data_IF_790471711386
#
_entry.id   IF_790471711386
#
_cell.length_a   1.000
_cell.length_b   1.000
_cell.length_c   1.000
_cell.angle_alpha   90.00
_cell.angle_beta   90.00
_cell.angle_gamma   90.00
#
_symmetry.space_group_name_H-M   'P 1'
#
loop_
_entity.id
_entity.type
_entity.pdbx_description
1 polymer ?
#
# COMPACT_ATOMS: atom_id res chain seq x y z
N UNK A 1 44.65 72.34 6.01
CA UNK A 1 43.93 71.78 4.67
C UNK A 1 45.53 70.90 4.00
N UNK A 2 45.08 69.44 4.30
CA UNK A 2 45.84 68.51 4.16
C UNK A 2 45.03 68.08 3.04
N UNK A 3 46.54 67.77 1.83
CA UNK A 3 46.34 67.45 0.66
C UNK A 3 46.00 65.76 1.12
N UNK A 4 45.11 65.09 0.82
CA UNK A 4 45.49 63.22 0.53
C UNK A 4 45.88 63.20 -0.90
N UNK A 5 47.20 62.73 -0.67
CA UNK A 5 47.53 61.97 -2.10
C UNK A 5 46.59 60.83 -2.18
N UNK A 6 45.99 60.91 -3.51
CA UNK A 6 45.31 59.94 -3.90
C UNK A 6 46.29 59.01 -4.39
N UNK A 7 47.08 58.15 -3.65
CA UNK A 7 47.63 56.60 -4.14
C UNK A 7 47.07 56.11 -5.83
N UNK A 8 47.71 56.09 -6.47
CA UNK A 8 46.88 55.72 -7.91
C UNK A 8 47.04 54.31 -7.98
N UNK A 9 45.87 53.50 -7.93
CA UNK A 9 45.85 52.31 -7.41
C UNK A 9 46.61 50.69 -8.35
N UNK A 10 47.21 50.88 -7.34
CA UNK A 10 48.68 49.34 -7.78
C UNK A 10 47.66 48.82 -8.62
N UNK A 11 48.17 48.45 -10.07
CA UNK A 11 47.14 47.82 -11.21
C UNK A 11 48.04 46.12 -10.84
N UNK A 12 49.52 46.00 -10.10
CA UNK A 12 50.15 44.95 -9.71
C UNK A 12 50.83 44.90 -9.28
N UNK A 13 51.61 44.03 -7.87
CA UNK A 13 52.36 43.51 -7.11
C UNK A 13 53.18 42.47 -7.52
N UNK A 14 53.93 42.67 -6.86
CA UNK A 14 55.00 41.34 -6.52
C UNK A 14 54.92 40.70 -5.39
N UNK A 15 54.60 38.73 -5.31
CA UNK A 15 54.45 38.65 -4.20
C UNK A 15 55.70 37.76 -3.25
N UNK A 16 55.94 38.26 -2.33
CA UNK A 16 56.55 37.65 -1.12
C UNK A 16 57.31 36.73 -1.23
N UNK A 17 56.01 35.66 -1.66
CA UNK A 17 56.66 33.77 -1.10
C UNK A 17 56.58 33.42 -2.76
N UNK A 18 56.19 33.80 -3.74
CA UNK A 18 56.78 33.34 -4.54
C UNK A 18 57.71 33.68 -6.35
N UNK A 19 57.77 35.07 -5.48
CA UNK A 19 58.57 36.10 -6.18
C UNK A 19 57.95 36.93 -7.76
N UNK A 20 56.67 36.35 -7.72
CA UNK A 20 55.92 36.80 -8.85
C UNK A 20 55.64 37.97 -8.79
N UNK A 21 55.05 39.05 -9.99
CA UNK A 21 54.40 40.01 -10.35
C UNK A 21 53.12 39.79 -10.48
N UNK A 22 51.60 39.83 -9.83
CA UNK A 22 50.58 39.14 -10.42
C UNK A 22 49.97 40.62 -10.37
N UNK A 23 48.58 40.79 -11.17
CA UNK A 23 47.46 41.65 -10.89
C UNK A 23 46.88 42.09 -9.71
N UNK A 24 47.12 43.18 -9.43
CA UNK A 24 46.16 43.66 -7.60
C UNK A 24 44.79 42.43 -7.06
N UNK A 25 43.96 42.28 -8.08
CA UNK A 25 43.26 41.12 -8.09
C UNK A 25 43.19 40.21 -7.50
N UNK A 26 44.92 39.59 -7.71
CA UNK A 26 45.35 38.01 -7.42
C UNK A 26 45.63 38.56 -5.40
N UNK A 27 45.59 39.56 -4.84
CA UNK A 27 45.88 39.94 -3.49
C UNK A 27 44.71 40.24 -2.79
N UNK A 28 44.90 40.01 -1.43
CA UNK A 28 43.62 40.51 -0.75
C UNK A 28 43.57 41.85 0.04
N UNK A 29 42.51 42.39 0.40
CA UNK A 29 42.72 43.48 0.30
C UNK A 29 43.38 43.88 1.89
N UNK A 30 44.27 44.90 2.09
CA UNK A 30 44.96 44.96 3.39
C UNK A 30 44.49 46.44 4.17
N UNK A 31 44.12 47.03 4.42
CA UNK A 31 44.10 48.52 4.87
C UNK A 31 45.26 48.86 5.57
N UNK A 32 45.84 48.36 6.18
CA UNK A 32 47.24 48.38 7.05
C UNK A 32 48.81 48.25 5.94
N UNK A 33 48.09 48.32 5.09
CA UNK A 33 49.74 48.23 4.34
C UNK A 33 49.74 49.72 3.00
N UNK A 34 50.76 49.90 2.72
CA UNK A 34 50.83 51.15 2.21
C UNK A 34 50.21 51.17 1.06
N UNK A 35 50.19 50.25 0.07
CA UNK A 35 49.21 49.88 -0.96
C UNK A 35 48.09 49.29 -1.36
N UNK A 36 47.05 49.35 0.37
CA UNK A 36 46.12 48.71 0.65
C UNK A 36 46.10 47.14 0.06
N UNK A 37 47.48 46.53 -0.23
CA UNK A 37 47.00 45.33 -0.75
C UNK A 37 48.09 44.44 0.19
N UNK A 38 47.51 42.83 0.41
CA UNK A 38 48.37 41.74 0.92
C UNK A 38 49.59 41.69 0.88
N UNK A 39 51.05 41.23 1.49
CA UNK A 39 52.00 41.11 1.03
C UNK A 39 52.18 39.96 0.19
N UNK A 40 51.39 38.60 0.51
CA UNK A 40 51.37 37.43 -0.42
C UNK A 40 50.28 37.12 -1.03
N UNK A 41 50.22 36.46 -2.27
CA UNK A 41 48.86 36.63 -3.37
C UNK A 41 47.93 35.17 -2.63
N UNK A 42 46.78 35.20 -3.06
CA UNK A 42 45.88 34.53 -2.66
C UNK A 42 46.17 32.91 -2.47
N UNK A 43 46.79 32.28 -3.77
CA UNK A 43 48.08 31.84 -4.00
C UNK A 43 48.51 30.70 -2.41
N UNK A 44 49.17 31.59 -2.49
CA UNK A 44 50.54 31.60 -1.41
C UNK A 44 49.91 31.76 0.06
N UNK A 45 49.19 32.74 0.18
CA UNK A 45 47.64 32.77 1.33
C UNK A 45 47.68 31.47 1.83
N UNK A 46 46.69 31.16 0.79
CA UNK A 46 45.92 29.89 1.07
C UNK A 46 47.01 28.46 1.59
N UNK A 47 48.17 28.19 0.59
CA UNK A 47 49.33 27.52 0.43
C UNK A 47 50.09 27.60 2.32
N UNK A 48 49.82 28.89 2.85
CA UNK A 48 50.89 29.48 4.06
C UNK A 48 49.55 28.50 5.31
N UNK A 49 48.28 28.92 4.81
CA UNK A 49 47.29 28.65 5.72
C UNK A 49 46.90 27.49 6.08
N UNK A 50 47.16 26.65 4.99
CA UNK A 50 46.99 25.11 4.74
C UNK A 50 48.05 24.34 5.26
N UNK A 51 49.02 24.92 5.66
CA UNK A 51 50.39 23.95 5.92
C UNK A 51 49.99 24.54 7.43
N UNK A 52 49.56 25.57 8.11
CA UNK A 52 49.42 25.64 9.62
C UNK A 52 48.46 25.05 10.24
N UNK A 53 46.89 25.21 9.96
CA UNK A 53 45.82 24.33 9.84
C UNK A 53 46.30 22.76 9.45
N UNK A 54 47.28 21.76 8.50
CA UNK A 54 48.08 20.84 8.43
C UNK A 54 48.58 20.09 9.71
N UNK A 55 49.52 21.19 10.52
CA UNK A 55 50.25 20.80 11.12
C UNK A 55 49.52 20.62 12.60
N UNK A 56 48.50 21.55 12.86
CA UNK A 56 47.62 21.19 13.78
C UNK A 56 46.52 20.01 13.99
N UNK A 57 46.26 19.55 12.34
CA UNK A 57 45.50 18.12 12.67
C UNK A 57 46.42 17.20 12.67
N UNK A 58 47.20 16.95 11.98
CA UNK A 58 48.52 15.98 12.28
C UNK A 58 48.91 15.85 13.73
N UNK A 59 49.13 17.19 14.56
CA UNK A 59 49.50 17.07 16.08
C UNK A 59 48.44 16.80 16.41
N UNK A 60 47.05 16.51 16.59
CA UNK A 60 45.58 15.31 16.82
C UNK A 60 45.96 14.03 15.50
N UNK A 61 46.75 13.34 15.53
CA UNK A 61 46.42 12.42 15.04
C UNK A 61 46.06 12.37 13.69
N UNK A 62 45.07 12.69 13.15
CA UNK A 62 43.99 13.35 12.00
C UNK A 62 44.53 13.08 10.46
N UNK A 63 44.72 12.47 9.54
CA UNK A 63 44.69 12.66 8.04
C UNK A 63 44.20 13.65 7.80
N UNK A 64 45.10 15.06 6.70
CA UNK A 64 44.87 15.96 6.26
C UNK A 64 44.77 15.75 4.59
N UNK A 65 43.43 16.12 4.38
CA UNK A 65 43.37 16.62 2.82
C UNK A 65 44.64 17.37 1.78
N UNK A 66 44.28 17.55 0.62
CA UNK A 66 45.17 18.44 -0.04
C UNK A 66 44.43 19.65 0.06
N UNK A 67 45.35 20.97 0.01
CA UNK A 67 44.91 22.13 -0.10
C UNK A 67 44.10 22.11 -1.26
N UNK A 68 43.19 22.57 -1.75
CA UNK A 68 42.74 23.08 -3.03
C UNK A 68 41.76 24.59 -2.84
N UNK A 69 42.24 25.08 -3.90
CA UNK A 69 41.69 26.38 -3.92
C UNK A 69 40.14 26.54 -4.32
N UNK A 70 39.15 27.29 -3.98
CA UNK A 70 37.70 27.53 -4.54
C UNK A 70 37.70 28.01 -5.61
N UNK A 71 39.00 28.59 -6.47
CA UNK A 71 38.88 29.42 -7.28
C UNK A 71 39.22 28.19 -8.49
N UNK A 72 40.10 26.95 -7.63
CA UNK A 72 40.33 25.88 -9.50
C UNK A 72 38.73 25.12 -9.42
N UNK A 73 37.98 25.57 -9.10
CA UNK A 73 36.79 24.97 -9.78
C UNK A 73 35.61 25.68 -10.68
N UNK A 74 35.84 25.81 -12.06
CA UNK A 74 35.21 26.30 -13.44
C UNK A 74 33.99 26.50 -12.61
N UNK A 75 33.17 28.28 -12.98
CA UNK A 75 31.88 28.78 -12.70
C UNK A 75 30.72 27.73 -13.60
N UNK A 76 29.90 26.59 -12.32
CA UNK A 76 28.75 25.91 -12.98
C UNK A 76 29.25 24.42 -12.77
N UNK A 77 30.41 24.11 -11.52
CA UNK A 77 30.61 23.14 -11.18
C UNK A 77 31.22 23.18 -9.74
N UNK A 78 30.61 22.01 -9.29
CA UNK A 78 31.21 21.67 -7.56
C UNK A 78 31.79 20.33 -7.79
N UNK A 79 32.97 20.22 -6.61
CA UNK A 79 33.97 19.23 -6.01
C UNK A 79 32.45 18.53 -5.02
N UNK A 80 32.91 17.10 -5.63
CA UNK A 80 32.19 16.11 -4.95
C UNK A 80 33.38 15.74 -3.75
N UNK A 81 33.38 15.98 -2.17
CA UNK A 81 34.48 14.98 -1.61
C UNK A 81 34.42 13.69 -1.41
N UNK A 82 33.12 12.71 -1.86
CA UNK A 82 33.26 11.45 -1.79
C UNK A 82 33.97 10.95 -2.63
N UNK A 83 33.46 11.07 -3.98
CA UNK A 83 34.56 10.69 -5.28
C UNK A 83 35.50 11.09 -5.53
N UNK A 84 35.81 12.51 -5.07
CA UNK A 84 36.81 13.36 -5.78
C UNK A 84 37.10 14.24 -6.32
N UNK A 85 36.03 14.28 -7.82
CA UNK A 85 35.74 14.41 -8.79
C UNK A 85 34.70 16.17 -8.69
N UNK A 86 35.34 16.85 -9.42
CA UNK A 86 34.15 17.98 -10.09
C UNK A 86 33.25 18.00 -10.70
N UNK A 87 32.47 18.23 -11.24
CA UNK A 87 31.13 17.91 -11.69
C UNK A 87 30.15 19.06 -11.72
N UNK A 88 29.23 19.13 -12.87
CA UNK A 88 28.12 20.18 -13.12
C UNK A 88 27.47 20.59 -11.66
N UNK A 89 27.07 21.04 -11.48
CA UNK A 89 25.81 21.82 -10.18
C UNK A 89 24.45 20.75 -10.42
N UNK A 90 24.45 20.03 -11.53
CA UNK A 90 23.07 19.48 -11.57
C UNK A 90 23.55 18.48 -11.13
N UNK A 91 23.91 17.59 -10.95
CA UNK A 91 24.72 16.75 -10.37
C UNK A 91 24.35 16.33 -8.92
N UNK A 92 24.16 17.97 -8.31
CA UNK A 92 23.95 17.86 -6.62
C UNK A 92 22.14 18.19 -6.66
N UNK A 93 22.15 17.56 -5.19
CA UNK A 93 20.95 18.03 -4.84
C UNK A 93 20.66 19.45 -4.31
N UNK A 94 19.30 20.20 -4.18
CA UNK A 94 19.02 21.23 -3.32
C UNK A 94 19.43 20.88 -2.29
N UNK A 95 19.83 22.15 -1.47
CA UNK A 95 19.49 22.22 0.16
C UNK A 95 20.17 23.58 0.49
N UNK A 96 18.43 24.26 1.14
CA UNK A 96 18.50 25.22 1.28
C UNK A 96 19.29 26.07 2.41
N UNK A 97 19.18 24.30 3.39
CA UNK A 97 20.56 25.53 4.49
C UNK A 97 21.69 25.32 3.97
N UNK A 98 22.39 24.91 3.00
CA UNK A 98 23.77 25.53 1.96
C UNK A 98 23.98 27.11 2.24
N UNK A 99 25.13 27.87 2.33
CA UNK A 99 25.24 28.37 1.53
C UNK A 99 25.43 28.81 0.12
N UNK A 100 25.38 27.43 -0.51
CA UNK A 100 25.72 27.23 -1.71
C UNK A 100 24.12 26.40 -2.22
N UNK A 101 22.90 26.70 -1.84
CA UNK A 101 22.00 25.94 -2.14
C UNK A 101 22.26 24.72 -2.47
N UNK A 102 23.05 23.97 -2.27
CA UNK A 102 23.62 22.79 -3.17
C UNK A 102 23.99 21.57 -1.93
N UNK A 103 23.89 20.38 -2.00
CA UNK A 103 24.43 19.53 -0.96
C UNK A 103 25.82 19.02 -1.16
N UNK A 104 26.48 18.61 0.03
CA UNK A 104 28.34 18.30 0.18
C UNK A 104 28.23 17.18 -1.17
N UNK A 105 27.39 16.69 -1.24
CA UNK A 105 28.11 14.98 -2.61
C UNK A 105 27.30 15.15 -3.23
N UNK A 106 27.67 14.64 -4.10
CA UNK A 106 26.83 14.30 -5.53
C UNK A 106 25.97 13.18 -5.41
N UNK A 107 24.51 13.51 -6.05
CA UNK A 107 23.69 12.78 -6.10
C UNK A 107 23.89 11.24 -5.98
N UNK A 108 25.03 10.55 -6.67
CA UNK A 108 25.22 9.32 -6.35
C UNK A 108 25.77 8.83 -5.17
N UNK A 109 27.22 9.89 -4.67
CA UNK A 109 27.65 9.63 -3.52
C UNK A 109 26.31 9.85 -1.96
N UNK A 110 25.64 10.90 -2.44
CA UNK A 110 24.69 11.45 -1.53
C UNK A 110 23.77 9.71 -1.62
N UNK A 111 22.93 8.87 -2.01
CA UNK A 111 22.11 8.17 -2.25
C UNK A 111 22.85 6.98 -1.14
N UNK A 112 23.92 6.76 -1.78
CA UNK A 112 25.10 5.81 -0.72
C UNK A 112 25.52 5.62 0.52
N UNK A 113 25.47 7.31 1.06
CA UNK A 113 25.69 7.78 2.36
C UNK A 113 24.32 7.54 3.19
N UNK A 114 23.14 7.97 2.87
CA UNK A 114 22.04 7.81 2.80
C UNK A 114 21.41 6.43 3.02
N UNK A 115 21.72 5.41 1.95
CA UNK A 115 21.44 4.04 2.23
C UNK A 115 22.44 3.38 3.47
N UNK A 116 23.76 3.78 3.96
CA UNK A 116 24.83 3.80 4.98
C UNK A 116 23.85 3.53 5.95
N UNK A 117 23.65 5.30 6.45
CA UNK A 117 23.22 6.00 7.70
C UNK A 117 21.63 5.06 7.85
N UNK A 118 21.05 5.46 7.35
CA UNK A 118 19.77 4.05 7.46
C UNK A 118 20.51 2.73 7.55
N UNK A 119 21.20 2.23 7.06
CA UNK A 119 21.75 1.02 7.81
C UNK A 119 22.27 0.50 8.84
N UNK A 120 22.89 1.61 9.03
CA UNK A 120 23.18 2.27 10.72
C UNK A 120 22.87 2.56 11.62
N UNK A 121 21.37 2.99 11.25
CA UNK A 121 20.82 3.39 12.12
C UNK A 121 19.25 2.45 12.72
N UNK A 122 18.98 1.87 11.28
CA UNK A 122 17.59 1.02 11.13
C UNK A 122 18.29 -0.35 10.95
N UNK A 123 19.42 -0.75 11.12
CA UNK A 123 19.85 -2.22 10.43
C UNK A 123 19.49 -2.67 9.06
N UNK A 124 18.30 -2.30 8.82
CA UNK A 124 18.01 -2.51 7.53
C UNK A 124 16.76 -1.49 6.76
N UNK A 125 16.81 -1.82 5.54
CA UNK A 125 15.76 -0.78 5.15
C UNK A 125 14.01 -1.31 5.36
N UNK A 126 14.16 -2.55 5.65
CA UNK A 126 12.72 -3.11 6.00
C UNK A 126 12.22 -2.41 7.38
N UNK A 127 13.27 -1.93 8.29
CA UNK A 127 12.81 -2.03 10.08
C UNK A 127 12.85 -0.60 9.79
N UNK A 128 13.89 0.22 8.88
CA UNK A 128 13.06 1.73 8.60
C UNK A 128 12.06 1.72 8.65
N UNK A 129 11.35 1.39 7.46
CA UNK A 129 10.04 1.19 6.89
C UNK A 129 8.92 0.72 7.88
N UNK A 130 9.10 0.01 8.62
CA UNK A 130 8.36 -0.81 9.91
C UNK A 130 8.04 0.64 10.76
N UNK A 131 9.12 0.90 11.26
CA UNK A 131 9.48 2.27 12.40
C UNK A 131 8.15 3.34 11.77
N UNK A 132 8.89 3.37 10.53
CA UNK A 132 8.21 4.78 10.08
C UNK A 132 6.70 4.64 9.87
N UNK A 133 5.89 3.59 9.33
CA UNK A 133 4.50 3.40 8.77
C UNK A 133 3.80 2.84 10.08
N UNK A 134 4.31 2.16 10.97
CA UNK A 134 3.62 1.01 11.99
C UNK A 134 4.62 1.58 13.26
N UNK A 135 5.27 1.97 13.23
CA UNK A 135 5.88 2.16 14.69
C UNK A 135 6.63 1.05 14.94
N UNK A 136 6.29 -0.32 14.33
CA UNK A 136 6.83 -1.59 15.07
C UNK A 136 8.14 -1.75 14.04
N UNK A 137 9.33 -2.56 15.11
CA UNK A 137 10.55 -2.58 14.99
C UNK A 137 10.40 -4.51 13.77
N UNK A 138 11.54 -4.71 13.43
CA UNK A 138 11.40 -6.07 12.37
C UNK A 138 11.33 -7.31 13.48
N UNK A 139 11.78 -6.75 14.82
CA UNK A 139 12.28 -7.61 15.70
C UNK A 139 10.56 -7.80 16.92
N UNK A 140 9.82 -7.07 16.79
CA UNK A 140 8.73 -7.09 17.02
C UNK A 140 7.39 -7.97 15.86
N UNK A 141 7.89 -7.50 14.50
CA UNK A 141 7.29 -8.47 13.80
C UNK A 141 7.41 -10.06 13.97
N UNK A 142 8.32 -10.04 13.95
CA UNK A 142 9.11 -11.36 14.27
C UNK A 142 8.45 -12.00 15.60
N UNK A 143 8.46 -11.62 16.61
CA UNK A 143 7.45 -11.68 18.12
C UNK A 143 6.02 -12.29 18.06
N UNK A 144 5.40 -10.92 16.89
CA UNK A 144 3.76 -11.35 16.52
C UNK A 144 3.64 -12.25 16.01
N UNK A 145 4.51 -12.90 14.97
CA UNK A 145 4.59 -13.63 14.31
C UNK A 145 4.12 -15.09 14.65
N UNK A 146 5.71 -15.56 16.11
CA UNK A 146 5.59 -16.22 16.40
C UNK A 146 4.46 -16.55 17.50
N UNK A 147 3.91 -15.63 18.10
CA UNK A 147 2.61 -16.09 19.18
C UNK A 147 1.62 -16.22 18.14
N UNK A 148 1.38 -15.71 16.97
CA UNK A 148 0.39 -16.31 15.72
C UNK A 148 0.67 -17.71 15.44
N UNK A 149 1.79 -18.72 15.70
CA UNK A 149 1.76 -19.75 15.63
C UNK A 149 2.84 -20.02 14.05
N UNK A 150 3.56 -18.91 13.52
CA UNK A 150 3.36 -18.57 12.34
C UNK A 150 2.58 -18.59 10.93
N UNK A 151 1.38 -18.45 11.56
CA UNK A 151 -0.08 -18.41 10.78
C UNK A 151 -0.60 -17.42 10.45
N UNK A 152 -0.73 -16.75 9.42
CA UNK A 152 -1.84 -16.06 9.20
C UNK A 152 -3.28 -16.47 9.79
N UNK A 153 -3.76 -15.36 10.53
CA UNK A 153 -4.98 -15.02 11.78
C UNK A 153 -6.23 -15.60 11.01
N UNK A 154 -6.85 -14.95 9.89
CA UNK A 154 -7.81 -14.81 9.12
C UNK A 154 -7.54 -16.57 8.39
N UNK A 155 -6.62 -16.71 7.59
CA UNK A 155 -7.36 -17.92 7.03
C UNK A 155 -6.56 -19.25 7.36
N UNK A 156 -5.78 -19.34 8.72
CA UNK A 156 -4.83 -20.28 9.25
C UNK A 156 -4.56 -21.42 7.98
N UNK A 157 -4.00 -20.61 6.86
CA UNK A 157 -3.57 -21.95 6.11
C UNK A 157 -2.11 -20.94 5.57
N UNK A 158 -1.99 -19.79 5.86
CA UNK A 158 -0.66 -19.52 5.02
C UNK A 158 0.24 -18.53 5.37
N UNK A 159 1.30 -18.56 5.59
CA UNK A 159 2.32 -17.37 6.41
C UNK A 159 2.02 -16.32 6.54
N UNK A 160 2.24 -15.52 7.27
CA UNK A 160 2.24 -14.35 7.73
C UNK A 160 2.99 -13.27 7.28
N UNK A 161 2.72 -12.59 6.12
CA UNK A 161 3.94 -11.41 5.77
C UNK A 161 3.43 -10.00 5.75
N UNK A 162 2.42 -9.43 5.78
CA UNK A 162 2.14 -7.84 6.24
C UNK A 162 1.59 -7.46 7.55
N UNK A 163 2.15 -6.57 8.06
CA UNK A 163 1.41 -5.44 8.95
C UNK A 163 0.06 -5.31 8.58
N UNK A 164 -0.78 -5.73 9.41
CA UNK A 164 -2.44 -5.30 9.26
C UNK A 164 -2.69 -4.29 10.42
N UNK A 165 -2.77 -3.05 10.13
CA UNK A 165 -2.84 -2.45 11.01
C UNK A 165 -4.61 -1.50 10.38
N UNK A 166 -5.59 -0.78 11.85
CA UNK A 166 -6.42 0.36 11.52
C UNK A 166 -6.42 1.49 10.80
N UNK A 167 -7.43 1.56 9.84
CA UNK A 167 -6.89 2.64 8.75
C UNK A 167 -7.68 3.98 9.57
N UNK A 168 -8.24 3.81 10.75
CA UNK A 168 -9.05 4.73 11.61
C UNK A 168 -8.05 5.11 13.15
N UNK A 169 -7.03 4.00 13.55
CA UNK A 169 -6.27 4.31 14.72
C UNK A 169 -5.23 3.97 14.50
N UNK A 170 -4.94 3.67 13.21
CA UNK A 170 -3.39 3.24 13.25
C UNK A 170 -3.08 1.94 13.98
N UNK A 171 -3.84 1.35 15.00
CA UNK A 171 -3.36 0.18 15.74
C UNK A 171 -2.87 -0.81 15.07
N UNK A 172 -1.62 -1.33 15.25
CA UNK A 172 -1.46 -2.80 14.70
C UNK A 172 -2.14 -4.01 14.70
N UNK A 173 -2.76 -4.18 14.32
CA UNK A 173 -4.13 -5.71 14.38
C UNK A 173 -3.49 -7.15 14.83
N UNK A 174 -2.39 -7.09 13.70
CA UNK A 174 -2.02 -8.61 13.39
C UNK A 174 -0.84 -8.69 12.11
N UNK A 175 -0.38 -9.81 11.86
CA UNK A 175 0.65 -9.75 10.62
C UNK A 175 -0.62 -10.91 10.14
N UNK A 176 -0.96 -10.77 8.61
CA UNK A 176 -1.90 -11.07 7.52
C UNK A 176 -0.76 -11.62 6.64
N UNK A 177 -1.36 -13.03 6.07
CA UNK A 177 -0.82 -13.41 4.54
C UNK A 177 -1.12 -12.24 3.58
N UNK A 178 -0.72 -12.37 2.46
CA UNK A 178 -0.87 -11.20 1.58
C UNK A 178 -2.41 -10.76 0.80
N UNK A 179 -2.93 -12.30 0.87
CA UNK A 179 -4.51 -12.26 0.24
C UNK A 179 -5.45 -11.96 0.95
N UNK A 180 -5.13 -12.26 2.21
CA UNK A 180 -6.19 -11.46 3.19
C UNK A 180 -5.95 -10.42 3.41
N UNK A 181 -4.50 -9.70 3.56
CA UNK A 181 -4.92 -8.23 3.75
C UNK A 181 -4.83 -7.72 2.76
N UNK A 182 -5.01 -8.10 1.64
CA UNK A 182 -5.54 -7.40 0.33
C UNK A 182 -7.16 -7.28 0.43
N UNK A 183 -7.94 -8.48 0.82
CA UNK A 183 -9.19 -9.10 0.87
C UNK A 183 -10.07 -7.68 1.92
N UNK A 184 -9.55 -7.47 2.97
CA UNK A 184 -9.63 -6.61 3.86
C UNK A 184 -9.73 -5.10 3.23
N UNK A 185 -9.17 -4.41 2.26
CA UNK A 185 -8.78 -3.40 1.22
C UNK A 185 -9.95 -3.36 0.14
N UNK A 186 -10.42 -4.70 -0.48
CA UNK A 186 -11.65 -5.02 -1.16
C UNK A 186 -12.64 -4.54 -0.51
N UNK A 187 -13.15 -5.58 0.69
CA UNK A 187 -14.21 -5.29 1.22
C UNK A 187 -14.18 -3.29 2.36
N UNK A 188 -13.08 -2.83 1.81
CA UNK A 188 -13.17 -1.31 2.61
C UNK A 188 -13.26 -1.72 4.05
N UNK A 189 -12.75 -2.46 4.46
CA UNK A 189 -12.43 -2.58 6.44
C UNK A 189 -13.99 -2.83 6.57
N UNK A 190 -14.77 -3.04 5.91
CA UNK A 190 -16.30 -3.44 6.57
C UNK A 190 -16.51 -5.14 6.72
N UNK A 191 -16.64 -4.68 8.26
CA UNK A 191 -16.82 -6.11 8.71
C UNK A 191 -18.47 -7.08 8.30
N UNK A 192 -19.39 -6.14 7.80
CA UNK A 192 -20.79 -6.11 7.64
C UNK A 192 -20.37 -6.97 6.31
N UNK A 193 -19.75 -5.87 5.51
CA UNK A 193 -19.48 -6.63 4.06
C UNK A 193 -19.35 -7.75 3.90
N UNK A 194 -18.39 -8.23 4.63
CA UNK A 194 -17.37 -9.65 4.71
C UNK A 194 -18.67 -10.90 5.27
N UNK A 195 -18.99 -10.27 6.29
CA UNK A 195 -20.22 -11.31 6.51
C UNK A 195 -21.21 -11.57 5.73
N UNK A 196 -21.89 -10.39 4.85
CA UNK A 196 -22.65 -10.74 3.62
C UNK A 196 -22.36 -11.53 2.82
N UNK A 197 -21.04 -11.02 2.11
CA UNK A 197 -20.19 -11.78 1.42
C UNK A 197 -20.40 -13.59 1.95
N UNK A 198 -19.75 -13.68 3.19
CA UNK A 198 -20.64 -15.43 3.48
C UNK A 198 -21.44 -15.67 3.60
N UNK A 199 -22.36 -14.99 4.10
CA UNK A 199 -23.92 -15.40 3.66
C UNK A 199 -24.34 -15.07 1.82
N UNK A 200 -23.82 -14.60 1.10
CA UNK A 200 -24.08 -14.36 -0.56
C UNK A 200 -23.24 -16.26 -0.52
N UNK A 201 -22.15 -16.98 -0.36
CA UNK A 201 -21.67 -18.24 -0.99
C UNK A 201 -21.97 -19.17 -0.04
N UNK A 202 -23.27 -19.02 0.96
CA UNK A 202 -23.53 -20.20 2.07
C UNK A 202 -25.35 -19.77 1.16
N UNK A 203 -25.87 -19.14 0.13
CA UNK A 203 -27.09 -18.98 -0.31
C UNK A 203 -28.08 -18.62 0.66
N UNK A 204 -27.41 -17.58 1.67
CA UNK A 204 -28.07 -17.15 3.08
C UNK A 204 -28.50 -15.86 2.71
N UNK A 205 -29.09 -15.33 4.00
CA UNK A 205 -29.06 -13.27 3.27
C UNK A 205 -29.71 -12.94 2.40
N UNK A 206 -30.50 -11.74 2.61
CA UNK A 206 -31.24 -11.15 1.76
C UNK A 206 -31.63 -11.21 0.37
N UNK A 207 -30.36 -11.65 -0.67
CA UNK A 207 -29.97 -11.66 -2.19
C UNK A 207 -30.40 -13.10 -2.33
N UNK A 208 -30.58 -14.04 -1.73
CA UNK A 208 -30.82 -15.88 -1.62
C UNK A 208 -31.94 -15.87 -1.42
N UNK A 209 -32.86 -14.77 -0.73
CA UNK A 209 -34.07 -14.59 -0.10
C UNK A 209 -35.12 -14.23 -1.67
N UNK A 210 -34.19 -13.12 -2.72
CA UNK A 210 -34.87 -12.36 -3.61
C UNK A 210 -34.85 -13.50 -4.79
N UNK A 211 -33.55 -13.96 -5.02
CA UNK A 211 -33.13 -15.24 -5.58
C UNK A 211 -34.53 -16.13 -5.91
N UNK A 212 -34.88 -16.62 -4.19
CA UNK A 212 -35.81 -17.56 -4.26
C UNK A 212 -37.10 -17.12 -4.59
N UNK A 213 -37.69 -16.33 -4.28
CA UNK A 213 -38.67 -15.37 -4.85
C UNK A 213 -38.83 -15.49 -6.18
N UNK A 214 -37.95 -15.14 -6.66
CA UNK A 214 -37.70 -14.65 -8.38
C UNK A 214 -37.86 -15.74 -9.26
N UNK A 215 -36.74 -17.02 -8.34
CA UNK A 215 -36.64 -18.44 -9.21
C UNK A 215 -36.92 -19.70 -8.87
N UNK A 216 -38.00 -19.55 -7.79
CA UNK A 216 -37.95 -20.87 -6.75
C UNK A 216 -36.72 -21.26 -6.21
N UNK A 217 -34.98 -21.21 -6.71
CA UNK A 217 -34.12 -21.38 -5.90
C UNK A 217 -33.32 -20.03 -6.14
N UNK A 218 -31.96 -20.23 -5.13
CA UNK A 218 -30.89 -19.55 -4.39
C UNK A 218 -29.97 -19.36 -5.61
N UNK A 219 -30.07 -20.20 -6.81
CA UNK A 219 -28.93 -19.97 -7.29
C UNK A 219 -29.65 -19.81 -8.92
N UNK A 220 -29.02 -19.66 -9.87
CA UNK A 220 -29.11 -20.14 -11.08
C UNK A 220 -28.26 -21.41 -11.81
N UNK A 221 -29.28 -22.66 -11.89
CA UNK A 221 -28.32 -23.76 -12.34
C UNK A 221 -28.36 -23.68 -13.90
N UNK A 222 -27.50 -24.14 -14.45
CA UNK A 222 -27.37 -24.22 -16.55
C UNK A 222 -28.06 -25.89 -16.48
N UNK A 223 -28.74 -26.49 -15.84
CA UNK A 223 -29.39 -27.77 -15.68
C UNK A 223 -30.42 -27.77 -16.25
N UNK A 224 -31.53 -26.72 -15.53
CA UNK A 224 -33.16 -26.62 -16.11
C UNK A 224 -32.95 -26.06 -17.27
N UNK A 225 -32.33 -25.33 -17.61
CA UNK A 225 -32.35 -24.60 -19.04
C UNK A 225 -31.73 -25.26 -20.33
N UNK A 226 -30.48 -25.82 -20.15
CA UNK A 226 -29.83 -26.57 -20.90
C UNK A 226 -31.26 -27.54 -21.92
N UNK A 227 -31.83 -28.41 -21.33
CA UNK A 227 -33.19 -28.78 -21.78
C UNK A 227 -34.16 -28.28 -22.11
N UNK A 228 -34.74 -27.22 -22.46
CA UNK A 228 -35.29 -26.10 -23.48
C UNK A 228 -34.46 -25.99 -24.89
N UNK A 229 -33.71 -25.76 -24.59
CA UNK A 229 -32.58 -25.78 -26.22
C UNK A 229 -32.54 -27.26 -26.52
N UNK A 230 -33.21 -28.21 -26.31
CA UNK A 230 -33.11 -29.66 -26.73
C UNK A 230 -34.34 -30.04 -27.42
N UNK A 231 -35.68 -29.23 -27.36
CA UNK A 231 -36.97 -29.86 -27.46
C UNK A 231 -37.29 -29.17 -28.51
N UNK A 232 -37.29 -29.42 -29.97
CA UNK A 232 -37.36 -29.60 -31.02
C UNK A 232 -36.50 -30.05 -32.57
N UNK A 233 -36.34 -31.45 -32.59
CA UNK A 233 -35.58 -31.68 -33.54
C UNK A 233 -34.58 -31.24 -33.47
N UNK A 234 -33.63 -32.41 -33.83
CA UNK A 234 -32.51 -32.81 -34.23
C UNK A 234 -31.08 -31.78 -34.99
N UNK A 235 -30.85 -30.67 -34.88
CA UNK A 235 -30.72 -30.32 -35.60
C UNK A 235 -29.39 -29.42 -34.22
N UNK A 236 -28.14 -29.41 -34.58
CA UNK A 236 -26.75 -29.12 -33.82
C UNK A 236 -27.39 -27.28 -33.84
N UNK A 237 -27.91 -26.08 -33.50
CA UNK A 237 -27.81 -25.04 -33.68
C UNK A 237 -26.08 -23.85 -34.10
N UNK A 238 -26.30 -24.14 -35.42
CA UNK A 238 -24.84 -23.49 -35.50
C UNK A 238 -24.77 -21.91 -34.52
N UNK A 239 -24.67 -21.66 -33.43
CA UNK A 239 -23.99 -20.62 -32.77
C UNK A 239 -23.89 -19.74 -33.17
N UNK A 240 -24.03 -18.24 -34.28
CA UNK A 240 -23.00 -17.29 -34.32
C UNK A 240 -23.49 -16.32 -32.73
N UNK A 241 -22.45 -16.55 -31.99
CA UNK A 241 -22.47 -15.88 -30.77
C UNK A 241 -21.32 -14.80 -30.88
N UNK A 242 -21.33 -13.14 -29.74
CA UNK A 242 -20.05 -12.96 -29.58
C UNK A 242 -19.04 -13.99 -28.70
N UNK A 243 -17.97 -13.47 -28.71
CA UNK A 243 -16.86 -13.77 -27.85
C UNK A 243 -17.63 -14.18 -26.34
N UNK A 244 -18.01 -13.10 -26.14
CA UNK A 244 -18.41 -13.04 -24.34
C UNK A 244 -19.92 -14.11 -24.48
N UNK A 245 -20.89 -14.29 -25.48
CA UNK A 245 -21.91 -15.37 -25.61
C UNK A 245 -21.24 -16.01 -25.35
N UNK A 246 -20.36 -16.54 -26.65
CA UNK A 246 -19.71 -18.21 -26.17
C UNK A 246 -19.02 -18.41 -24.79
N UNK A 247 -18.68 -17.61 -24.12
CA UNK A 247 -17.76 -17.71 -22.95
C UNK A 247 -18.56 -18.08 -21.94
N UNK A 248 -19.87 -16.74 -21.76
CA UNK A 248 -20.85 -17.17 -20.82
C UNK A 248 -21.72 -18.53 -20.58
N UNK A 249 -21.61 -19.43 -21.95
CA UNK A 249 -22.65 -20.46 -22.04
C UNK A 249 -21.70 -21.25 -22.02
N UNK A 250 -20.28 -21.48 -22.56
CA UNK A 250 -19.36 -22.60 -22.08
C UNK A 250 -19.19 -22.97 -20.69
N UNK A 251 -19.26 -21.72 -20.02
CA UNK A 251 -18.72 -21.79 -18.77
C UNK A 251 -19.09 -21.60 -17.57
N UNK A 252 -20.70 -20.87 -17.99
CA UNK A 252 -21.40 -20.24 -16.69
C UNK A 252 -23.09 -21.17 -17.03
N UNK A 253 -23.01 -21.69 -18.08
CA UNK A 253 -24.75 -22.01 -19.01
C UNK A 253 -25.45 -20.99 -18.73
N UNK A 254 -25.62 -19.50 -18.60
CA UNK A 254 -25.92 -18.55 -19.18
C UNK A 254 -25.86 -17.89 -20.43
N UNK A 255 -26.95 -17.43 -20.75
CA UNK A 255 -26.40 -16.58 -21.89
C UNK A 255 -26.74 -15.23 -21.72
N UNK A 256 -26.64 -14.29 -22.31
CA UNK A 256 -26.29 -12.34 -22.37
C UNK A 256 -27.46 -12.30 -21.74
N UNK A 257 -29.06 -12.52 -21.81
CA UNK A 257 -30.58 -12.47 -21.83
C UNK A 257 -30.40 -12.88 -20.19
N UNK A 258 -30.38 -13.72 -20.08
CA UNK A 258 -30.16 -14.53 -18.41
C UNK A 258 -29.10 -13.41 -17.47
N UNK A 259 -27.84 -13.23 -17.78
CA UNK A 259 -27.20 -11.83 -17.33
C UNK A 259 -27.83 -10.70 -17.20
N UNK A 260 -28.54 -10.14 -18.22
CA UNK A 260 -29.07 -8.81 -17.84
C UNK A 260 -30.44 -9.12 -17.21
N UNK A 261 -30.90 -10.04 -17.21
CA UNK A 261 -32.05 -10.32 -16.49
C UNK A 261 -31.66 -10.66 -15.19
N UNK A 262 -30.88 -11.33 -14.44
CA UNK A 262 -29.65 -10.91 -13.34
C UNK A 262 -29.70 -9.60 -12.67
N UNK A 263 -28.99 -9.40 -13.72
CA UNK A 263 -28.38 -7.47 -13.38
C UNK A 263 -29.87 -6.40 -13.33
N UNK A 264 -30.80 -7.56 -13.77
CA UNK A 264 -31.99 -6.46 -13.47
C UNK A 264 -33.17 -6.46 -12.42
N UNK A 265 -32.97 -7.61 -12.08
CA UNK A 265 -33.15 -8.12 -10.83
C UNK A 265 -32.69 -8.03 -9.56
N UNK A 266 -31.39 -7.18 -9.79
CA UNK A 266 -30.23 -6.52 -8.80
C UNK A 266 -30.17 -5.06 -9.01
N UNK A 267 -31.14 -4.36 -9.42
CA UNK A 267 -31.02 -3.57 -10.38
C UNK A 267 -29.91 -2.14 -10.76
N UNK A 268 -29.13 -3.40 -11.23
CA UNK A 268 -27.83 -3.03 -11.61
C UNK A 268 -26.79 -2.93 -11.09
N UNK A 269 -26.78 -3.01 -9.55
CA UNK A 269 -25.98 -3.34 -8.30
C UNK A 269 -25.25 -4.53 -7.49
N UNK A 270 -24.21 -4.57 -7.16
CA UNK A 270 -23.64 -5.70 -6.98
C UNK A 270 -24.60 -6.59 -5.51
N UNK A 271 -24.59 -7.77 -5.74
CA UNK A 271 -25.57 -8.73 -4.99
C UNK A 271 -24.86 -8.72 -3.39
N UNK A 272 -23.80 -8.21 -3.33
CA UNK A 272 -23.01 -7.81 -1.75
C UNK A 272 -23.09 -7.05 -1.80
N UNK A 273 -22.53 -6.08 -1.69
CA UNK A 273 -22.60 -4.66 -1.49
C UNK A 273 -23.38 -3.96 -1.42
N UNK A 274 -24.55 -4.02 -2.83
CA UNK A 274 -24.93 -2.99 -3.37
C UNK A 274 -24.61 -1.20 -3.29
N UNK A 275 -23.58 -1.20 -2.90
CA UNK A 275 -22.90 -0.07 -3.44
C UNK A 275 -22.34 0.59 -4.43
N UNK A 276 -22.06 -0.36 -5.56
CA UNK A 276 -21.18 -0.25 -6.54
C UNK A 276 -21.73 -1.13 -7.82
N UNK A 277 -21.71 -0.94 -8.90
CA UNK A 277 -22.18 -1.62 -10.35
C UNK A 277 -21.89 -3.06 -10.26
N UNK A 278 -22.85 -4.15 -10.71
CA UNK A 278 -22.19 -5.42 -10.54
C UNK A 278 -21.83 -5.39 -12.21
N UNK A 279 -20.45 -6.18 -12.63
CA UNK A 279 -19.70 -5.75 -13.49
C UNK A 279 -19.76 -7.55 -14.29
N UNK A 280 -19.73 -8.44 -12.77
CA UNK A 280 -18.92 -9.69 -12.59
C UNK A 280 -20.26 -11.02 -13.06
N UNK A 281 -19.92 -11.85 -13.59
CA UNK A 281 -21.08 -12.67 -13.49
C UNK A 281 -20.18 -13.55 -12.32
N UNK A 282 -20.82 -13.85 -10.86
CA UNK A 282 -20.24 -14.35 -9.61
C UNK A 282 -20.76 -15.58 -9.97
N UNK A 283 -19.85 -17.05 -9.72
CA UNK A 283 -20.40 -18.26 -9.56
C UNK A 283 -19.51 -18.65 -8.78
N UNK A 284 -19.91 -20.33 -8.36
CA UNK A 284 -18.91 -21.68 -7.58
C UNK A 284 -18.11 -21.66 -8.55
N UNK A 285 -16.88 -21.81 -7.97
CA UNK A 285 -15.52 -22.23 -8.93
C UNK A 285 -15.74 -24.32 -8.81
N UNK A 286 -16.39 -25.04 -8.14
CA UNK A 286 -17.03 -26.15 -7.93
C UNK A 286 -17.69 -26.70 -8.53
N UNK A 287 -18.83 -25.68 -8.35
CA UNK A 287 -20.42 -26.92 -9.50
C UNK A 287 -20.80 -26.06 -10.28
N UNK A 288 -20.63 -24.61 -10.78
CA UNK A 288 -20.58 -23.82 -11.80
C UNK A 288 -21.67 -22.69 -11.71
N UNK A 289 -22.71 -23.24 -10.82
CA UNK A 289 -23.84 -22.58 -10.27
C UNK A 289 -23.40 -20.97 -10.16
N UNK A 290 -24.05 -20.39 -11.00
CA UNK A 290 -24.56 -18.64 -10.60
C UNK A 290 -25.03 -17.88 -9.44
N UNK A 291 -24.18 -17.38 -9.12
CA UNK A 291 -24.91 -16.69 -7.67
C UNK A 291 -25.51 -15.62 -7.88
N UNK A 292 -25.17 -14.91 -8.72
CA UNK A 292 -25.53 -13.24 -8.95
C UNK A 292 -24.58 -12.62 -9.66
N UNK A 293 -24.93 -11.24 -9.64
CA UNK A 293 -23.73 -10.14 -9.82
C UNK A 293 -23.21 -9.82 -8.94
N UNK A 294 -21.72 -9.71 -9.21
CA UNK A 294 -20.89 -8.58 -8.27
C UNK A 294 -20.41 -7.57 -8.76
N UNK A 295 -19.52 -6.46 -8.30
CA UNK A 295 -18.82 -6.14 -8.41
C UNK A 295 -17.15 -5.77 -7.98
N UNK A 296 -16.52 -5.15 -9.02
CA UNK A 296 -15.11 -6.28 -9.23
C UNK A 296 -14.69 -6.19 -7.79
N UNK A 297 -14.75 -5.47 -7.05
CA UNK A 297 -14.37 -5.49 -5.40
C UNK A 297 -14.36 -6.21 -4.75
N UNK A 298 -15.50 -6.58 -4.37
CA UNK A 298 -16.70 -8.11 -3.51
C UNK A 298 -16.34 -9.27 -4.86
N UNK A 299 -16.41 -9.40 -5.98
CA UNK A 299 -15.89 -10.39 -6.46
C UNK A 299 -14.16 -11.01 -6.17
N UNK A 300 -13.23 -9.82 -6.34
CA UNK A 300 -11.89 -10.08 -6.34
C UNK A 300 -11.86 -10.30 -4.89
N UNK A 301 -12.33 -9.36 -3.52
CA UNK A 301 -12.38 -10.10 -2.48
C UNK A 301 -12.51 -11.32 -1.95
N UNK A 302 -13.76 -11.75 -2.10
CA UNK A 302 -13.76 -13.45 -2.69
C UNK A 302 -12.75 -14.44 -2.73
N UNK A 303 -12.71 -13.89 -3.75
CA UNK A 303 -11.63 -14.76 -4.33
C UNK A 303 -10.42 -15.24 -3.69
N UNK A 304 -9.76 -13.59 -3.29
CA UNK A 304 -8.61 -13.50 -2.50
C UNK A 304 -8.48 -13.99 -0.72
N UNK A 305 -10.12 -14.19 -0.76
CA UNK A 305 -10.17 -15.27 0.71
C UNK A 305 -10.76 -16.52 0.13
N UNK A 306 -10.58 -17.05 -0.97
CA UNK A 306 -10.65 -18.13 -1.56
C UNK A 306 -12.41 -19.12 -1.48
N UNK A 307 -12.80 -18.18 -1.70
CA UNK A 307 -14.47 -18.31 -1.83
C UNK A 307 -14.97 -18.88 -0.84
N UNK A 308 -14.47 -18.62 0.49
CA UNK A 308 -14.69 -19.54 1.60
C UNK A 308 -15.48 -18.31 3.00
N UNK A 309 -16.61 -19.18 3.42
CA UNK A 309 -17.38 -18.17 3.94
C UNK A 309 -16.76 -18.23 5.40
N UNK A 310 -15.89 -19.29 5.52
CA UNK A 310 -15.32 -19.46 7.21
C UNK A 310 -14.18 -18.07 6.78
N UNK A 311 -13.46 -17.91 5.95
CA UNK A 311 -12.68 -16.92 5.94
C UNK A 311 -13.15 -15.39 6.15
N UNK A 312 -13.97 -15.25 5.20
CA UNK A 312 -15.17 -14.20 5.26
C UNK A 312 -15.34 -13.62 6.85
N UNK A 313 -16.14 -14.61 7.59
CA UNK A 313 -16.50 -14.46 8.85
C UNK A 313 -15.38 -14.11 9.47
N UNK A 314 -14.06 -14.47 9.79
CA UNK A 314 -12.75 -14.50 10.03
C UNK A 314 -12.35 -13.23 10.13
N UNK A 315 -12.60 -12.87 8.84
CA UNK A 315 -12.28 -11.57 8.36
C UNK A 315 -13.39 -10.39 9.50
N UNK A 316 -14.50 -10.66 8.83
CA UNK A 316 -14.81 -9.69 9.91
C UNK A 316 -14.87 -9.20 11.30
N UNK A 317 -14.80 -10.28 11.96
CA UNK A 317 -14.39 -11.04 13.83
C UNK A 317 -12.90 -10.41 13.88
N UNK A 318 -12.11 -10.05 12.96
CA UNK A 318 -10.57 -9.51 12.59
C UNK A 318 -10.53 -8.20 12.54
N UNK A 319 -11.50 -7.95 12.31
CA UNK A 319 -12.01 -6.09 11.86
C UNK A 319 -13.13 -5.45 13.10
N UNK A 320 -13.33 -6.16 13.77
CA UNK A 320 -14.67 -6.15 15.37
C UNK A 320 -13.25 -6.49 16.03
N UNK A 321 -12.21 -7.07 16.14
CA UNK A 321 -11.49 -7.02 17.32
C UNK A 321 -11.55 -8.32 18.36
N UNK A 322 -12.48 -9.52 17.66
CA UNK A 322 -13.12 -10.30 18.33
C UNK A 322 -12.41 -11.57 18.20
N UNK A 323 -11.70 -11.77 16.76
CA UNK A 323 -10.96 -12.97 16.36
C UNK A 323 -9.97 -13.54 17.06
N UNK A 324 -9.15 -12.75 17.26
CA UNK A 324 -7.54 -12.77 18.58
C UNK A 324 -7.77 -12.34 19.23
N UNK A 325 -8.00 -13.53 20.51
CA UNK A 325 -7.99 -12.81 21.74
C UNK A 325 -6.71 -13.49 22.70
N UNK A 326 -6.59 -12.56 23.64
CA UNK A 326 -5.35 -13.24 24.96
C UNK A 326 -5.92 -13.77 25.81
N UNK A 327 -5.73 -15.27 26.04
CA UNK A 327 -6.42 -16.17 27.21
C UNK A 327 -4.84 -16.04 28.32
N UNK A 328 -5.39 -16.59 29.46
CA UNK A 328 -4.46 -17.17 30.86
C UNK A 328 -4.25 -18.44 30.43
N UNK A 329 -2.77 -18.77 30.86
CA UNK A 329 -1.92 -19.97 30.61
C UNK A 329 -2.08 -20.44 31.46
N UNK A 330 -1.78 -21.84 31.77
CA UNK A 330 -1.97 -22.54 33.46
C UNK A 330 -0.75 -22.18 34.31
N UNK A 331 0.08 -22.24 34.04
CA UNK A 331 1.61 -21.42 34.65
C UNK A 331 1.39 -19.73 34.69
N UNK A 332 0.32 -19.37 34.64
CA UNK A 332 0.33 -18.04 34.78
C UNK A 332 0.74 -16.86 34.12
N UNK A 333 0.81 -16.93 32.98
CA UNK A 333 1.53 -15.93 31.38
C UNK A 333 0.19 -16.06 30.67
N UNK A 334 0.71 -15.60 29.62
CA UNK A 334 -0.83 -14.89 28.59
C UNK A 334 -0.33 -15.37 27.21
N UNK A 335 -1.40 -15.97 26.31
CA UNK A 335 -0.94 -16.15 25.01
C UNK A 335 -2.18 -16.07 24.01
N UNK A 336 -2.05 -15.67 22.92
CA UNK A 336 -2.89 -15.60 21.94
C UNK A 336 -4.04 -17.11 21.67
N UNK A 337 -5.36 -16.85 21.26
CA UNK A 337 -6.10 -17.77 21.08
C UNK A 337 -6.49 -16.81 19.55
N UNK A 338 -6.55 -18.04 18.66
CA UNK A 338 -7.34 -17.41 16.86
C UNK A 338 -8.14 -18.02 16.62
N UNK A 339 -9.07 -18.95 17.79
CA UNK A 339 -10.12 -19.91 17.02
C UNK A 339 -11.59 -20.34 18.49
N UNK A 340 -12.44 -20.80 17.66
CA UNK A 340 -13.56 -21.32 19.21
C UNK A 340 -13.56 -22.61 18.49
N UNK A 341 -14.01 -23.93 19.35
CA UNK A 341 -12.70 -24.02 20.60
C UNK A 341 -11.39 -23.68 20.37
N UNK A 342 -11.02 -22.95 21.71
CA UNK A 342 -9.59 -22.52 21.87
C UNK A 342 -8.22 -23.61 21.61
N UNK A 343 -7.04 -23.20 21.25
CA UNK A 343 -5.80 -24.00 21.22
C UNK A 343 -5.30 -22.85 20.95
N UNK A 344 -3.40 -23.73 21.62
CA UNK A 344 -2.36 -22.67 21.28
C UNK A 344 -1.91 -22.77 20.27
N UNK A 345 -1.81 -21.41 19.48
CA UNK A 345 -1.07 -21.27 18.18
C UNK A 345 0.33 -22.41 18.35
N UNK A 346 1.12 -22.17 18.91
CA UNK A 346 2.20 -22.50 19.42
C UNK A 346 2.86 -23.83 19.31
N UNK A 347 1.21 -24.67 19.45
CA UNK A 347 1.28 -26.47 19.25
C UNK A 347 1.04 -26.77 18.43
N UNK A 348 -0.03 -26.32 17.42
CA UNK A 348 -0.40 -26.96 16.40
C UNK A 348 0.60 -26.85 15.03
N UNK A 349 1.51 -27.76 14.95
CA UNK A 349 2.15 -27.93 13.13
C UNK A 349 1.73 -28.10 11.93
N UNK A 350 2.18 -27.40 11.10
CA UNK A 350 1.95 -27.21 9.58
C UNK A 350 0.89 -28.32 9.11
N UNK A 351 0.17 -27.26 8.62
CA UNK A 351 -1.38 -28.43 8.28
C UNK A 351 -2.00 -28.75 9.00
N UNK A 352 -1.91 -28.97 10.63
CA UNK A 352 -2.83 -29.48 11.76
C UNK A 352 -4.52 -28.29 11.88
N UNK A 353 -4.27 -27.20 11.11
CA UNK A 353 -5.38 -25.95 11.35
C UNK A 353 -6.59 -26.57 11.08
N UNK A 354 -6.95 -27.43 10.00
CA UNK A 354 -8.26 -27.45 9.33
C UNK A 354 -9.53 -27.73 10.10
N UNK A 355 -8.75 -28.63 11.22
CA UNK A 355 -10.74 -29.21 11.94
C UNK A 355 -10.34 -28.07 12.89
N UNK A 356 -9.64 -27.07 13.77
CA UNK A 356 -9.80 -26.29 14.38
C UNK A 356 -10.56 -25.04 13.87
N UNK A 357 -10.24 -25.01 12.06
CA UNK A 357 -10.63 -23.67 11.67
C UNK A 357 -12.23 -24.07 10.80
N UNK A 358 -12.52 -25.60 10.70
CA UNK A 358 -13.93 -25.96 10.14
C UNK A 358 -14.63 -25.51 11.44
N UNK A 359 -14.65 -26.02 12.35
CA UNK A 359 -15.01 -25.84 14.09
C UNK A 359 -15.35 -24.33 14.47
N UNK A 360 -14.26 -23.23 14.54
CA UNK A 360 -14.00 -22.16 14.45
C UNK A 360 -15.19 -21.38 13.39
N UNK A 361 -15.17 -21.79 12.18
CA UNK A 361 -16.17 -21.74 11.09
C UNK A 361 -17.87 -22.25 11.27
N UNK A 362 -18.28 -23.02 11.87
CA UNK A 362 -19.12 -23.28 12.49
C UNK A 362 -19.77 -22.93 13.51
N UNK A 363 -18.65 -22.40 14.49
CA UNK A 363 -19.97 -21.37 15.73
C UNK A 363 -19.54 -19.81 15.61
N UNK A 364 -18.87 -19.69 14.51
CA UNK A 364 -18.71 -18.31 14.04
C UNK A 364 -20.23 -17.98 13.05
N UNK A 365 -20.37 -19.07 12.23
CA UNK A 365 -21.42 -19.04 11.10
C UNK A 365 -22.69 -19.13 12.28
N UNK A 366 -22.90 -19.91 13.42
CA UNK A 366 -23.88 -20.06 14.54
C UNK A 366 -24.17 -18.87 14.76
N UNK A 367 -22.82 -17.96 15.36
CA UNK A 367 -22.99 -16.57 16.22
C UNK A 367 -23.40 -15.51 15.33
N UNK A 368 -23.40 -15.49 13.89
CA UNK A 368 -23.49 -14.72 12.74
C UNK A 368 -24.84 -14.59 12.81
N UNK A 369 -26.01 -13.73 13.24
CA UNK A 369 -26.81 -12.83 12.71
C UNK A 369 -26.67 -11.62 12.24
N UNK A 370 -28.02 -11.55 11.46
CA UNK A 370 -27.65 -10.38 10.82
C UNK A 370 -29.40 -9.68 11.26
N UNK A 371 -28.89 -8.58 12.01
CA UNK A 371 -29.99 -8.10 12.87
C UNK A 371 -29.88 -6.90 12.19
N UNK A 372 -31.57 -6.62 12.04
CA UNK A 372 -32.49 -5.54 11.13
C UNK A 372 -31.85 -4.51 11.72
N UNK A 373 -31.61 -4.04 12.88
CA UNK A 373 -31.47 -3.29 13.61
C UNK A 373 -29.95 -2.60 14.48
N UNK A 374 -29.33 -2.29 13.39
CA UNK A 374 -28.05 -1.39 13.94
C UNK A 374 -27.96 -0.18 12.55
N UNK A 375 -27.48 0.93 13.26
CA UNK A 375 -27.33 2.35 13.20
C UNK A 375 -27.34 3.32 11.95
N UNK A 376 -26.79 2.14 11.01
CA UNK A 376 -26.25 2.90 9.47
C UNK A 376 -27.23 2.42 8.83
N UNK A 377 -27.52 3.34 7.19
CA UNK A 377 -28.45 2.56 6.40
C UNK A 377 -28.66 1.57 6.37
N UNK A 378 -28.86 0.40 6.60
CA UNK A 378 -29.15 -1.47 6.64
C UNK A 378 -29.41 -1.70 5.50
N UNK A 379 -29.28 -3.07 4.61
CA UNK A 379 -29.34 -3.40 3.59
C UNK A 379 -31.22 -2.95 2.80
N UNK A 380 -31.95 -3.12 4.04
CA UNK A 380 -33.06 -2.72 3.72
C UNK A 380 -33.64 -1.27 3.44
N UNK A 381 -32.74 -0.54 4.34
CA UNK A 381 -32.88 0.75 3.70
C UNK A 381 -32.49 1.52 2.62
N UNK A 382 -31.24 0.94 2.15
CA UNK A 382 -30.76 1.46 0.56
C UNK A 382 -31.28 0.58 -0.26
N UNK A 383 -32.22 -0.79 -0.41
CA UNK A 383 -32.88 -1.44 -1.30
C UNK A 383 -33.99 -0.45 -1.03
N UNK A 384 -34.62 -0.72 0.16
CA UNK A 384 -36.58 -0.02 -0.61
C UNK A 384 -35.96 1.52 -1.35
N UNK A 385 -34.88 2.36 -0.49
CA UNK A 385 -34.73 3.93 -1.68
C UNK A 385 -34.43 3.41 -3.23
N UNK A 386 -33.38 2.63 -3.35
CA UNK A 386 -33.57 2.16 -5.13
C UNK A 386 -34.37 1.93 -5.46
N UNK A 387 -35.13 1.10 -4.69
CA UNK A 387 -35.92 0.28 -5.78
C UNK A 387 -37.28 1.08 -5.89
N UNK A 388 -37.53 1.70 -4.81
CA UNK A 388 -38.94 3.20 -5.04
C UNK A 388 -38.43 3.93 -6.16
N UNK A 389 -36.77 4.30 -6.26
CA UNK A 389 -35.91 5.12 -7.59
C UNK A 389 -36.82 4.35 -8.50
N UNK A 390 -36.35 2.90 -8.96
CA UNK A 390 -36.37 1.90 -10.02
C UNK A 390 -37.82 2.07 -10.50
N UNK A 391 -38.75 1.57 -9.69
CA UNK A 391 -40.02 2.14 -10.17
C UNK A 391 -40.50 2.80 -10.53
N UNK A 392 -40.35 4.35 -9.83
CA UNK A 392 -41.27 5.74 -10.23
C UNK A 392 -40.48 5.82 -11.53
N UNK A 393 -39.03 5.53 -12.19
CA UNK A 393 -38.95 5.87 -13.03
C UNK A 393 -39.39 4.68 -14.56
N UNK A 394 -39.61 3.41 -13.55
CA UNK A 394 -40.87 2.29 -14.96
C UNK A 394 -42.15 2.70 -14.76
N UNK A 395 -42.65 3.70 -13.89
CA UNK A 395 -43.76 3.96 -13.61
C UNK A 395 -43.96 5.39 -14.66
N UNK A 396 -42.75 6.41 -14.54
CA UNK A 396 -42.78 7.24 -15.78
C UNK A 396 -42.67 7.01 -16.97
N UNK A 397 -41.95 5.44 -17.56
CA UNK A 397 -42.01 5.46 -18.67
C UNK A 397 -43.45 4.82 -19.13
N UNK A 398 -43.92 4.19 -18.52
CA UNK A 398 -46.00 3.46 -18.76
C UNK A 398 -46.59 4.42 -18.77
N UNK A 399 -46.51 5.70 -18.08
CA UNK A 399 -47.51 6.83 -18.43
C UNK A 399 -47.13 8.32 -19.67
N UNK A 400 -45.65 7.85 -20.02
CA UNK A 400 -45.07 8.20 -20.85
C UNK A 400 -45.90 7.75 -22.25
N UNK A 401 -46.23 6.41 -22.57
CA UNK A 401 -46.53 5.75 -23.63
C UNK A 401 -48.68 5.82 -23.40
N UNK A 402 -48.97 6.66 -22.39
CA UNK A 402 -50.26 6.91 -22.70
C UNK A 402 -50.79 8.52 -23.51
N UNK A 403 -49.61 9.33 -23.41
CA UNK A 403 -49.52 10.31 -24.01
C UNK A 403 -49.13 10.50 -25.45
N UNK A 404 -49.70 9.64 -26.32
CA UNK A 404 -49.04 9.65 -27.58
C UNK A 404 -49.99 9.92 -28.45
#
# INVERSE_FOLDING_TARGET
>A
MGETDKVSPMRSKKCLDCGETKPASDFWRLKSSKDGLAYYCKVCFGLRNSRSYRKKQADLGKETRAYRRHSDVPEGMKYCPQCKEVKSVDEFGRNRASRSGLTHYCRPCHSKAVAEIRKRNHGSARNYLLKLRYSVTEEEVGRMMAAQGGVCVICLRAEPKHVDHSHLTGVVRGVLCFKCNGALGQFQDDPRQLGDAADYLEFRGPHAARMRLELGSAVVDGEARRCEAFTLWGTRAKFTGTPRQNHLRQKYGINDEDASWLLSVQGGMCAICWSAPAEHVDHDHRTGVVRGMACGGCNTGMGQLGDDAVSLRRAADYLLGELVRTVATPGGGRRLSLTVPDVDPTTVVGGGWESYREEDGRHRRMMWTVDEDHEGPTWLSRCLAKMQESYASLGEEATGFAVG
#
